data_IF_178598964103
#
_entry.id   IF_178598964103
#
_cell.length_a   1.000
_cell.length_b   1.000
_cell.length_c   1.000
_cell.angle_alpha   90.00
_cell.angle_beta   90.00
_cell.angle_gamma   90.00
#
_symmetry.space_group_name_H-M   'P 1'
#
loop_
_entity.id
_entity.type
_entity.pdbx_description
1 polymer ?
#
# COMPACT_ATOMS: atom_id res chain seq x y z
N UNK A 1 -71.57 -3.37 30.41
CA UNK A 1 -71.11 -2.48 29.97
C UNK A 1 -69.73 -2.54 31.09
N UNK A 2 -69.78 -2.19 32.32
CA UNK A 2 -68.83 -2.47 33.07
C UNK A 2 -67.50 -3.82 33.10
N UNK A 3 -68.33 -5.14 32.71
CA UNK A 3 -67.47 -5.96 31.82
C UNK A 3 -66.66 -6.05 30.95
N UNK A 4 -67.17 -5.07 30.04
CA UNK A 4 -66.24 -4.77 28.75
C UNK A 4 -65.37 -3.45 28.79
N UNK A 5 -65.65 -2.74 30.28
CA UNK A 5 -64.53 -2.01 29.99
C UNK A 5 -63.83 -2.77 30.85
N UNK A 6 -63.81 -3.71 31.77
CA UNK A 6 -62.63 -4.12 32.60
C UNK A 6 -61.87 -4.98 31.42
N UNK A 7 -62.73 -5.47 30.91
CA UNK A 7 -61.85 -6.50 29.65
C UNK A 7 -60.79 -5.21 28.32
N UNK A 8 -61.29 -4.50 28.35
CA UNK A 8 -60.86 -3.61 27.69
C UNK A 8 -59.62 -2.53 28.39
N UNK A 9 -59.33 -2.54 29.65
CA UNK A 9 -58.68 -2.38 30.21
C UNK A 9 -57.78 -2.97 30.67
N UNK A 10 -57.85 -4.24 30.84
CA UNK A 10 -56.53 -5.56 30.99
C UNK A 10 -55.88 -5.64 29.57
N UNK A 11 -56.34 -5.32 28.27
CA UNK A 11 -56.44 -5.03 26.75
C UNK A 11 -54.98 -4.15 27.09
N UNK A 12 -55.47 -2.91 27.10
CA UNK A 12 -54.39 -1.80 27.37
C UNK A 12 -53.44 -1.79 28.32
N UNK A 13 -53.49 -2.67 29.24
CA UNK A 13 -52.44 -3.05 30.48
C UNK A 13 -51.50 -3.85 29.77
N UNK A 14 -52.28 -4.84 28.79
CA UNK A 14 -51.28 -6.13 28.25
C UNK A 14 -50.61 -5.50 26.91
N UNK A 15 -50.88 -4.31 25.92
CA UNK A 15 -50.27 -3.43 25.39
C UNK A 15 -49.02 -2.97 26.01
N UNK A 16 -49.72 -1.84 26.97
CA UNK A 16 -48.63 -1.08 28.19
C UNK A 16 -47.44 -1.87 28.44
N UNK A 17 -47.66 -3.30 28.75
CA UNK A 17 -46.61 -4.61 28.58
C UNK A 17 -45.43 -4.55 28.28
N UNK A 18 -45.88 -4.88 26.69
CA UNK A 18 -45.61 -5.50 25.94
C UNK A 18 -44.94 -4.35 25.04
N UNK A 19 -45.04 -3.04 24.77
CA UNK A 19 -44.65 -1.91 24.39
C UNK A 19 -43.50 -1.66 25.44
N UNK A 20 -43.25 -1.61 27.07
CA UNK A 20 -42.42 -1.48 27.89
C UNK A 20 -41.24 -2.75 27.52
N UNK A 21 -41.67 -3.51 27.47
CA UNK A 21 -40.65 -5.08 27.28
C UNK A 21 -40.25 -4.50 25.31
N UNK A 22 -40.53 -4.17 24.63
CA UNK A 22 -39.92 -3.90 23.16
C UNK A 22 -38.90 -2.57 23.60
N UNK A 23 -39.02 -1.86 23.95
CA UNK A 23 -38.35 -0.04 24.60
C UNK A 23 -37.14 -0.74 25.64
N UNK A 24 -37.40 -2.12 26.98
CA UNK A 24 -36.56 -2.11 27.50
C UNK A 24 -35.31 -3.10 26.69
N UNK A 25 -35.49 -4.08 25.51
CA UNK A 25 -35.40 -4.53 24.78
C UNK A 25 -34.27 -3.93 23.91
N UNK A 26 -34.64 -2.65 23.10
CA UNK A 26 -34.42 -1.83 21.98
C UNK A 26 -33.36 -1.31 22.88
N UNK A 27 -33.26 -0.46 23.81
CA UNK A 27 -32.33 0.30 25.29
C UNK A 27 -31.11 -0.76 25.17
N UNK A 28 -31.28 -1.97 25.31
CA UNK A 28 -30.36 -3.34 25.65
C UNK A 28 -29.49 -3.23 24.47
N UNK A 29 -30.34 -3.73 22.93
CA UNK A 29 -29.76 -3.26 22.04
C UNK A 29 -28.85 -2.64 21.36
N UNK A 30 -28.79 -1.09 21.59
CA UNK A 30 -28.64 0.28 21.23
C UNK A 30 -27.37 0.18 22.27
N UNK A 31 -27.36 -0.16 23.60
CA UNK A 31 -26.05 0.13 24.35
C UNK A 31 -25.15 -1.56 24.20
N UNK A 32 -25.56 -2.25 23.78
CA UNK A 32 -24.82 -3.29 22.68
C UNK A 32 -24.17 -3.38 21.49
N UNK A 33 -24.85 -2.41 20.65
CA UNK A 33 -24.47 -2.42 19.28
C UNK A 33 -23.14 -1.02 19.49
N UNK A 34 -23.64 -0.05 20.03
CA UNK A 34 -22.81 1.16 19.74
C UNK A 34 -21.73 0.60 19.92
N UNK A 35 -21.03 -0.06 21.17
CA UNK A 35 -19.45 -0.52 21.52
C UNK A 35 -19.14 -1.15 20.01
N UNK A 36 -20.09 -2.06 20.04
CA UNK A 36 -19.34 -2.85 18.40
C UNK A 36 -19.01 -1.99 17.69
N UNK A 37 -20.10 -0.97 17.17
CA UNK A 37 -19.42 0.24 16.05
C UNK A 37 -18.21 0.75 16.26
N UNK A 38 -18.22 1.39 17.43
CA UNK A 38 -17.05 1.96 17.76
C UNK A 38 -15.58 1.05 17.71
N UNK A 39 -15.70 -0.08 18.21
CA UNK A 39 -14.48 -1.03 18.17
C UNK A 39 -14.39 -1.29 16.66
N UNK A 40 -15.14 -1.84 15.65
CA UNK A 40 -15.01 -2.17 14.41
C UNK A 40 -14.45 -0.59 13.98
N UNK A 41 -14.74 0.59 14.08
CA UNK A 41 -14.34 1.76 13.26
C UNK A 41 -12.87 2.00 14.01
N UNK A 42 -12.73 1.74 14.86
CA UNK A 42 -11.41 1.65 15.21
C UNK A 42 -10.42 0.25 15.22
N UNK A 43 -11.08 -0.24 14.25
CA UNK A 43 -10.01 -1.42 13.62
C UNK A 43 -9.90 -1.47 12.09
N UNK A 44 -10.62 -0.62 11.78
CA UNK A 44 -11.29 -0.13 10.85
C UNK A 44 -9.45 0.65 10.44
N UNK A 45 -9.75 1.93 11.01
CA UNK A 45 -8.53 2.49 11.60
C UNK A 45 -7.18 2.03 11.27
N UNK A 46 -7.26 0.95 12.44
CA UNK A 46 -5.79 0.15 12.67
C UNK A 46 -5.58 -0.06 10.93
N UNK A 47 -6.69 -1.27 10.21
CA UNK A 47 -6.05 -1.59 8.75
C UNK A 47 -5.83 -0.60 7.97
N UNK A 48 -6.37 0.48 7.96
CA UNK A 48 -5.91 1.34 7.02
C UNK A 48 -4.29 1.75 7.51
N UNK A 49 -4.10 1.68 8.93
CA UNK A 49 -2.74 2.45 9.13
C UNK A 49 -1.47 0.86 9.01
N UNK A 50 -1.78 0.06 8.87
CA UNK A 50 -1.35 -1.10 8.84
C UNK A 50 -0.93 -1.13 7.21
N UNK A 51 -2.07 -1.11 6.47
CA UNK A 51 -1.92 -0.87 4.94
C UNK A 51 -0.87 -0.02 4.12
N UNK A 52 -1.17 1.28 4.78
CA UNK A 52 -0.35 2.04 4.37
C UNK A 52 1.14 2.07 4.84
N UNK A 53 1.69 1.51 6.45
CA UNK A 53 3.16 1.22 6.40
C UNK A 53 3.01 0.37 5.71
N UNK A 54 2.68 -0.96 5.53
CA UNK A 54 2.99 -1.67 4.02
C UNK A 54 2.80 -1.02 2.96
N UNK A 55 2.40 -0.34 2.16
CA UNK A 55 2.58 0.26 1.18
C UNK A 55 4.18 1.18 1.17
N UNK A 56 4.36 1.90 2.28
CA UNK A 56 5.99 2.42 2.08
C UNK A 56 6.76 1.52 2.32
N UNK A 57 6.87 0.69 2.98
CA UNK A 57 7.83 -0.33 3.30
C UNK A 57 8.17 -1.07 1.55
N UNK A 58 7.14 -1.29 0.94
CA UNK A 58 6.96 -1.95 0.09
C UNK A 58 7.80 -0.72 -1.32
N UNK A 59 7.11 0.77 -0.93
CA UNK A 59 7.90 1.50 -1.83
C UNK A 59 9.68 1.49 -1.53
N UNK A 60 9.93 1.51 -0.18
CA UNK A 60 11.47 1.72 0.06
C UNK A 60 12.04 0.31 -0.54
N UNK A 61 11.78 -0.68 -0.30
CA UNK A 61 12.09 -2.23 -0.18
C UNK A 61 12.06 -2.10 -2.07
N UNK A 62 11.32 -1.40 -3.18
CA UNK A 62 11.14 -1.27 -4.69
C UNK A 62 12.93 -0.72 -4.92
N UNK A 63 13.23 0.37 -4.30
CA UNK A 63 14.23 0.99 -4.57
C UNK A 63 15.61 0.15 -4.62
N UNK A 64 15.78 -0.67 -3.29
CA UNK A 64 17.02 -1.93 -3.58
C UNK A 64 16.60 -2.79 -4.45
N UNK A 65 15.76 -2.98 -4.83
CA UNK A 65 15.82 -3.85 -5.87
C UNK A 65 15.75 -3.58 -7.46
N UNK A 66 16.03 -2.19 -7.60
CA UNK A 66 15.95 -1.37 -8.92
C UNK A 66 17.34 -1.76 -9.62
N UNK A 67 18.09 -1.85 -9.29
CA UNK A 67 19.45 -2.08 -9.51
C UNK A 67 19.33 -3.42 -10.46
N UNK A 68 19.02 -4.69 -9.74
CA UNK A 68 18.67 -5.75 -10.33
C UNK A 68 17.18 -5.63 -11.46
N UNK A 69 16.49 -5.47 -11.27
CA UNK A 69 15.72 -5.66 -12.02
C UNK A 69 15.64 -4.45 -13.41
N UNK A 70 16.51 -3.45 -13.35
CA UNK A 70 16.99 -2.41 -14.40
C UNK A 70 17.84 -3.15 -15.43
N UNK A 71 19.09 -4.21 -14.63
CA UNK A 71 20.04 -4.31 -15.40
C UNK A 71 19.88 -4.77 -16.46
N UNK A 72 19.03 -6.09 -16.78
CA UNK A 72 18.75 -6.45 -18.10
C UNK A 72 18.86 -5.30 -19.79
N UNK A 73 17.44 -4.24 -18.93
CA UNK A 73 17.20 -3.33 -20.08
C UNK A 73 18.45 -2.54 -20.56
N UNK A 74 18.88 -2.14 -19.31
CA UNK A 74 20.16 -1.14 -19.46
C UNK A 74 21.38 -2.12 -20.14
N UNK A 75 21.41 -3.57 -20.08
CA UNK A 75 22.41 -4.22 -20.98
C UNK A 75 22.38 -4.33 -22.45
N UNK A 76 20.66 -3.96 -22.43
CA UNK A 76 20.08 -4.64 -23.88
C UNK A 76 20.14 -3.16 -24.59
N UNK A 77 20.45 -2.19 -23.92
CA UNK A 77 20.21 -0.75 -24.62
C UNK A 77 18.72 0.07 -25.32
N UNK A 78 18.80 0.98 -25.52
CA UNK A 78 17.10 1.27 -26.32
C UNK A 78 16.71 0.46 -27.66
N UNK A 79 17.48 -0.04 -28.10
CA UNK A 79 17.17 -0.65 -29.55
C UNK A 79 15.84 -0.99 -29.85
N UNK A 80 14.92 -0.58 -30.51
CA UNK A 80 13.77 -1.23 -30.68
C UNK A 80 12.80 -1.08 -29.61
N UNK A 81 13.03 -0.51 -28.49
CA UNK A 81 12.27 -0.25 -26.82
C UNK A 81 12.71 0.74 -26.13
N UNK A 82 12.89 2.12 -26.53
CA UNK A 82 13.15 3.72 -26.36
C UNK A 82 12.36 3.71 -24.83
N UNK A 83 11.33 3.67 -25.11
CA UNK A 83 10.15 3.87 -24.06
C UNK A 83 10.23 3.18 -22.64
N UNK A 84 10.79 2.01 -22.78
CA UNK A 84 10.73 1.04 -21.40
C UNK A 84 12.12 1.25 -21.14
N UNK A 85 13.47 1.58 -22.33
CA UNK A 85 14.91 2.25 -21.82
C UNK A 85 14.78 3.07 -20.89
N UNK A 86 13.49 4.47 -21.55
CA UNK A 86 13.64 5.68 -20.69
C UNK A 86 12.69 5.47 -19.57
N UNK A 87 11.89 4.66 -19.30
CA UNK A 87 11.05 4.16 -17.72
C UNK A 87 12.48 3.71 -16.86
N UNK A 88 13.27 2.73 -16.91
CA UNK A 88 14.45 1.92 -16.36
C UNK A 88 15.18 3.27 -15.59
N UNK A 89 15.86 3.98 -16.94
CA UNK A 89 16.70 4.96 -16.30
C UNK A 89 15.72 6.15 -15.45
N UNK A 90 14.38 6.44 -15.54
CA UNK A 90 13.50 7.43 -14.52
C UNK A 90 13.88 6.31 -13.01
N UNK A 91 13.04 5.02 -13.20
CA UNK A 91 13.24 4.30 -11.90
C UNK A 91 14.63 4.51 -11.18
N UNK A 92 16.06 4.35 -12.10
CA UNK A 92 17.02 4.46 -11.28
C UNK A 92 17.52 5.97 -10.70
N UNK A 93 17.34 6.50 -11.53
CA UNK A 93 17.37 8.16 -11.02
C UNK A 93 16.47 8.35 -9.90
N UNK A 94 14.89 7.91 -9.61
CA UNK A 94 14.73 7.92 -8.25
C UNK A 94 14.95 7.32 -7.28
N UNK A 95 15.94 6.20 -7.82
CA UNK A 95 16.28 5.63 -6.56
C UNK A 95 17.32 6.16 -6.06
N UNK A 96 18.79 6.66 -7.14
CA UNK A 96 19.68 7.55 -6.82
C UNK A 96 19.16 8.50 -5.88
N UNK A 97 18.34 9.57 -5.89
CA UNK A 97 17.75 10.74 -5.43
C UNK A 97 17.04 10.33 -3.86
N UNK A 98 16.15 9.00 -3.64
CA UNK A 98 16.05 8.16 -2.28
C UNK A 98 17.38 7.68 -2.01
N UNK A 99 18.10 7.21 -2.11
CA UNK A 99 19.68 6.81 -1.78
C UNK A 99 20.29 7.70 -1.28
N UNK A 100 20.60 9.06 -1.92
CA UNK A 100 21.34 10.08 -1.53
C UNK A 100 20.90 11.00 -0.46
N UNK A 101 19.12 10.99 -0.90
CA UNK A 101 18.30 11.88 0.31
C UNK A 101 18.34 11.63 1.53
N UNK A 102 18.33 10.14 1.70
CA UNK A 102 18.34 9.24 2.86
C UNK A 102 19.71 8.23 3.29
N UNK A 103 20.87 8.44 2.56
CA UNK A 103 21.33 7.15 2.90
C UNK A 103 22.69 7.38 2.07
N UNK A 104 23.82 8.11 2.34
CA UNK A 104 24.28 8.96 1.11
C UNK A 104 25.70 7.87 0.90
N UNK A 105 25.96 7.48 2.12
CA UNK A 105 26.98 6.48 2.24
C UNK A 105 26.66 4.90 1.84
N UNK A 106 25.41 4.57 1.59
CA UNK A 106 24.66 3.05 1.27
C UNK A 106 25.85 2.49 0.21
N UNK A 107 26.12 1.42 0.53
CA UNK A 107 26.51 0.51 -0.67
C UNK A 107 25.53 0.07 -2.25
N UNK A 108 24.38 0.43 -1.95
CA UNK A 108 23.45 0.38 -2.69
C UNK A 108 23.06 1.78 -3.54
N UNK A 109 23.53 2.46 -3.22
CA UNK A 109 23.96 4.43 -4.06
C UNK A 109 25.27 3.67 -4.77
N UNK A 110 26.26 3.18 -4.02
CA UNK A 110 27.72 3.28 -5.32
C UNK A 110 27.04 1.82 -5.96
N UNK A 111 26.55 0.96 -6.16
CA UNK A 111 26.32 -0.27 -6.50
C UNK A 111 25.06 0.15 -7.67
N UNK A 112 24.43 0.73 -7.57
CA UNK A 112 23.35 1.92 -8.43
C UNK A 112 24.00 2.80 -9.12
N UNK A 113 24.27 3.81 -9.04
CA UNK A 113 25.75 4.48 -9.74
C UNK A 113 26.48 4.23 -10.47
N UNK A 114 27.62 3.63 -9.96
CA UNK A 114 28.69 2.81 -10.25
C UNK A 114 28.49 1.80 -11.67
N UNK A 115 26.90 1.15 -11.43
CA UNK A 115 26.94 0.66 -12.87
C UNK A 115 26.12 0.98 -13.94
N UNK A 116 25.38 1.75 -13.32
CA UNK A 116 24.19 2.10 -14.04
C UNK A 116 25.43 3.78 -15.17
N UNK A 117 25.93 4.63 -14.44
CA UNK A 117 26.72 5.39 -14.86
C UNK A 117 27.70 5.28 -15.89
N UNK A 118 28.70 4.25 -14.86
CA UNK A 118 29.61 3.74 -16.41
C UNK A 118 29.16 3.28 -17.58
N UNK A 119 27.73 2.80 -17.37
CA UNK A 119 27.41 2.16 -18.87
C UNK A 119 26.47 3.32 -20.00
N UNK A 120 25.87 3.83 -18.90
CA UNK A 120 25.21 4.92 -19.82
C UNK A 120 26.43 6.06 -20.46
N UNK A 121 27.47 6.31 -19.55
CA UNK A 121 28.94 6.67 -20.40
C UNK A 121 29.21 6.14 -21.37
N UNK A 122 29.35 4.83 -21.07
CA UNK A 122 29.91 3.52 -22.91
C UNK A 122 28.93 4.03 -23.20
N UNK A 123 27.96 3.89 -23.56
CA UNK A 123 26.71 3.85 -24.60
C UNK A 123 27.06 5.49 -25.73
N UNK A 124 27.24 6.34 -24.37
CA UNK A 124 27.34 7.94 -25.45
C UNK A 124 28.66 8.48 -25.37
N UNK A 125 29.79 7.59 -25.29
CA UNK A 125 31.26 7.66 -25.82
C UNK A 125 31.68 6.54 -26.80
N UNK A 126 30.43 6.06 -27.29
CA UNK A 126 31.13 5.52 -27.99
C UNK A 126 32.29 4.07 -28.19
N UNK A 127 32.64 3.43 -27.17
CA UNK A 127 33.66 2.88 -27.30
C UNK A 127 33.09 1.39 -27.37
N UNK A 128 32.53 1.17 -28.57
CA UNK A 128 32.75 -0.15 -29.26
C UNK A 128 33.60 -0.69 -29.87
N UNK A 129 34.76 -1.27 -29.09
CA UNK A 129 35.86 -2.17 -29.52
C UNK A 129 36.72 -2.56 -28.17
N UNK A 130 36.33 -3.09 -27.33
CA UNK A 130 37.70 -4.41 -27.07
C UNK A 130 37.23 -5.39 -26.07
N UNK A 131 35.83 -6.25 -26.99
CA UNK A 131 36.40 -7.94 -27.02
C UNK A 131 37.27 -8.25 -27.52
N UNK A 132 39.02 -7.97 -26.91
CA UNK A 132 39.73 -9.41 -27.45
C UNK A 132 39.18 -10.40 -28.28
N UNK A 133 39.36 -9.66 -29.48
CA UNK A 133 39.53 -11.85 -30.37
C UNK A 133 40.78 -12.13 -29.75
N UNK A 134 40.96 -13.51 -29.46
CA UNK A 134 42.16 -14.06 -29.92
C UNK A 134 42.69 -14.39 -31.13
N UNK A 135 43.57 -13.76 -31.78
CA UNK A 135 44.27 -15.07 -33.15
C UNK A 135 45.48 -14.56 -33.05
N UNK A 136 46.34 -15.11 -34.02
CA UNK A 136 45.72 -16.69 -34.26
C UNK A 136 46.03 -17.15 -33.45
#
# INVERSE_FOLDING_TARGET
>A
IRENLDKSNQLTKSMVSILSSFESRLMQLENSIIPVHKQTENLQRLQENVDKTLSCLDHVISYYHVAKETDKIIKEGPAGRLDEYLACIAKIQKAVEYFQDNNPDSPELNTVVGDTVSRVLFLFTGRTSLIVAPGP
#
